data_IF_199037898444
#
_entry.id   IF_199037898444
#
_cell.length_a   1.000
_cell.length_b   1.000
_cell.length_c   1.000
_cell.angle_alpha   90.00
_cell.angle_beta   90.00
_cell.angle_gamma   90.00
#
_symmetry.space_group_name_H-M   'P 1'
#
loop_
_entity.id
_entity.type
_entity.pdbx_description
1 polymer ?
#
# COMPACT_ATOMS: atom_id res chain seq x y z
N UNK A 1 0.88 -8.44 -18.86
CA UNK A 1 1.99 -9.07 -19.58
C UNK A 1 3.15 -7.84 -20.29
N UNK A 2 3.78 -7.34 -20.24
CA UNK A 2 4.38 -6.03 -20.76
C UNK A 2 5.27 -6.60 -22.12
N UNK A 3 5.06 -6.64 -23.43
CA UNK A 3 5.66 -7.08 -24.69
C UNK A 3 6.47 -5.90 -26.08
N UNK A 4 7.44 -5.63 -25.62
CA UNK A 4 8.00 -4.97 -26.58
C UNK A 4 9.26 -5.31 -27.43
N UNK A 5 9.15 -5.01 -28.31
CA UNK A 5 10.74 -4.93 -29.67
C UNK A 5 11.86 -4.18 -29.23
N UNK A 6 12.72 -4.40 -29.04
CA UNK A 6 13.89 -3.89 -28.85
C UNK A 6 14.57 -3.43 -29.95
N UNK A 7 15.54 -2.12 -30.45
CA UNK A 7 16.08 -1.81 -31.63
C UNK A 7 17.18 -3.20 -32.26
N UNK A 8 17.38 -4.47 -31.04
CA UNK A 8 18.16 -5.45 -31.80
C UNK A 8 16.93 -6.69 -32.21
N UNK A 9 15.57 -6.12 -32.49
CA UNK A 9 15.20 -6.95 -32.97
C UNK A 9 14.24 -8.38 -31.63
N UNK A 10 14.60 -7.99 -30.54
CA UNK A 10 14.20 -8.92 -29.58
C UNK A 10 12.62 -8.92 -28.97
N UNK A 11 12.62 -10.33 -29.05
CA UNK A 11 10.96 -9.98 -28.38
C UNK A 11 11.06 -9.93 -26.93
N UNK A 12 10.98 -8.95 -25.88
CA UNK A 12 11.02 -9.35 -24.15
C UNK A 12 9.28 -9.17 -24.05
N UNK A 13 9.56 -10.52 -23.58
CA UNK A 13 7.92 -11.06 -22.53
C UNK A 13 8.18 -10.73 -21.42
N UNK A 14 7.60 -9.82 -20.45
CA UNK A 14 7.86 -9.95 -19.21
C UNK A 14 6.32 -10.28 -18.53
N UNK A 15 6.47 -11.55 -18.00
CA UNK A 15 4.98 -11.79 -17.96
C UNK A 15 5.25 -11.82 -16.16
N UNK A 16 4.54 -10.85 -15.43
CA UNK A 16 4.36 -10.56 -14.18
C UNK A 16 3.03 -11.29 -13.86
N UNK A 17 3.88 -12.73 -13.01
CA UNK A 17 2.81 -13.25 -12.66
C UNK A 17 2.72 -13.20 -10.90
N UNK A 18 1.86 -12.27 -10.34
CA UNK A 18 1.59 -12.13 -8.89
C UNK A 18 1.66 -13.62 -8.00
N UNK A 19 2.40 -14.35 -7.80
CA UNK A 19 2.03 -15.62 -7.36
C UNK A 19 1.43 -15.34 -5.69
N UNK A 20 0.29 -16.63 -5.57
CA UNK A 20 0.01 -16.01 -4.03
C UNK A 20 0.44 -16.19 -2.62
N UNK A 21 1.61 -17.29 -2.79
CA UNK A 21 2.30 -17.08 -1.47
C UNK A 21 3.45 -16.23 -1.70
N UNK A 22 3.73 -15.24 -2.45
CA UNK A 22 4.64 -14.63 -2.41
C UNK A 22 4.59 -13.36 -3.46
N UNK A 23 3.92 -11.89 -3.74
CA UNK A 23 3.71 -11.04 -4.36
C UNK A 23 4.97 -10.44 -4.65
N UNK A 24 6.11 -10.53 -4.36
CA UNK A 24 7.37 -9.93 -5.25
C UNK A 24 8.51 -10.77 -5.41
N UNK A 25 7.77 -12.18 -6.46
CA UNK A 25 8.04 -12.95 -7.52
C UNK A 25 7.73 -12.06 -8.45
N UNK A 26 8.72 -11.25 -9.12
CA UNK A 26 8.18 -10.95 -10.75
C UNK A 26 9.88 -11.63 -11.36
N UNK A 27 8.56 -13.11 -12.35
CA UNK A 27 9.33 -14.03 -13.18
C UNK A 27 9.46 -13.27 -14.39
N UNK A 28 10.88 -12.61 -15.02
CA UNK A 28 10.69 -11.77 -16.27
C UNK A 28 11.60 -12.92 -16.98
N UNK A 29 10.77 -13.63 -18.20
CA UNK A 29 11.07 -14.68 -19.46
C UNK A 29 11.27 -13.78 -20.59
N UNK A 30 13.02 -13.71 -20.71
CA UNK A 30 13.94 -12.98 -21.48
C UNK A 30 13.97 -14.38 -23.12
N UNK A 31 13.32 -13.66 -23.83
CA UNK A 31 12.99 -15.04 -25.42
C UNK A 31 14.70 -14.10 -25.77
N UNK A 32 15.99 -14.76 -26.23
CA UNK A 32 16.71 -14.74 -26.84
C UNK A 32 16.81 -15.86 -28.30
N UNK A 33 16.06 -15.05 -29.17
CA UNK A 33 16.31 -16.18 -30.24
C UNK A 33 15.60 -17.29 -29.84
N UNK A 34 15.36 -18.58 -30.36
CA UNK A 34 15.39 -19.99 -29.61
C UNK A 34 15.49 -20.35 -28.48
N UNK A 35 16.50 -19.47 -27.88
CA UNK A 35 16.65 -19.79 -26.19
C UNK A 35 15.94 -18.96 -25.18
N UNK A 36 15.59 -19.68 -24.29
CA UNK A 36 14.73 -18.82 -23.24
C UNK A 36 15.48 -19.15 -22.34
N UNK A 37 15.73 -17.99 -21.82
CA UNK A 37 16.34 -17.38 -20.52
C UNK A 37 15.53 -16.92 -19.31
N UNK A 38 15.49 -17.30 -17.80
CA UNK A 38 14.53 -16.84 -16.72
C UNK A 38 15.50 -15.81 -15.79
N UNK A 39 14.91 -15.19 -15.68
CA UNK A 39 15.98 -13.97 -14.43
C UNK A 39 14.93 -13.83 -13.63
N UNK A 40 14.96 -13.67 -12.24
CA UNK A 40 13.95 -13.42 -11.23
C UNK A 40 14.98 -12.45 -10.90
N UNK A 41 13.93 -10.82 -10.77
CA UNK A 41 14.81 -9.92 -10.58
C UNK A 41 14.39 -8.99 -8.98
N UNK A 42 13.64 -9.73 -8.29
CA UNK A 42 13.30 -9.19 -6.90
C UNK A 42 12.74 -10.86 -6.07
N UNK A 43 13.27 -10.58 -4.98
CA UNK A 43 12.51 -12.22 -4.26
C UNK A 43 12.63 -11.28 -2.72
N UNK A 44 11.73 -10.78 -2.17
CA UNK A 44 11.61 -11.08 -0.98
C UNK A 44 11.33 -11.89 -0.04
N UNK A 45 12.04 -12.48 0.45
CA UNK A 45 11.96 -14.19 1.26
C UNK A 45 11.17 -13.49 2.73
N UNK A 46 10.11 -14.25 2.89
CA UNK A 46 9.03 -13.92 4.06
C UNK A 46 9.83 -15.40 4.89
N UNK A 47 11.09 -15.36 4.84
CA UNK A 47 11.96 -16.63 5.59
C UNK A 47 11.98 -17.09 6.90
N UNK A 48 10.76 -16.32 7.47
CA UNK A 48 10.68 -16.52 9.11
C UNK A 48 9.00 -17.05 9.57
N UNK A 49 8.12 -16.75 8.70
CA UNK A 49 6.84 -16.77 9.12
C UNK A 49 5.88 -17.04 8.00
N UNK A 50 5.60 -18.66 7.78
CA UNK A 50 4.86 -19.14 6.66
C UNK A 50 3.74 -18.68 7.47
N UNK A 51 3.08 -18.13 8.42
CA UNK A 51 1.53 -17.45 8.57
C UNK A 51 1.15 -16.26 8.06
N UNK A 52 2.47 -15.68 7.71
CA UNK A 52 2.18 -13.75 7.46
C UNK A 52 1.89 -14.26 6.08
N UNK A 53 2.69 -14.92 4.96
CA UNK A 53 1.56 -14.92 3.94
C UNK A 53 0.52 -15.68 3.98
N UNK A 54 -0.10 -16.13 4.54
CA UNK A 54 -1.57 -16.30 4.26
C UNK A 54 -2.73 -15.53 4.82
N UNK A 55 -2.48 -14.48 5.96
CA UNK A 55 -2.67 -13.12 6.28
C UNK A 55 -2.43 -12.23 4.80
N UNK A 56 -1.63 -12.21 4.25
CA UNK A 56 -1.55 -11.12 3.08
C UNK A 56 -2.28 -11.85 2.10
N UNK A 57 -2.40 -12.72 1.97
CA UNK A 57 -3.12 -13.34 0.76
C UNK A 57 -5.03 -13.00 0.76
N UNK A 58 -5.09 -13.55 2.59
CA UNK A 58 -6.54 -13.30 2.77
C UNK A 58 -6.82 -11.70 2.88
N UNK A 59 -5.95 -10.99 3.10
CA UNK A 59 -6.64 -9.48 2.92
C UNK A 59 -6.51 -9.04 1.23
N UNK A 60 -5.79 -9.93 0.22
CA UNK A 60 -5.74 -9.36 -0.85
C UNK A 60 -6.64 -10.23 -1.80
N UNK A 61 -7.16 -11.13 -1.02
CA UNK A 61 -8.37 -11.64 -1.93
C UNK A 61 -9.24 -10.93 -1.75
N UNK A 62 -9.83 -10.39 -0.08
CA UNK A 62 -10.86 -9.82 0.22
C UNK A 62 -10.50 -8.09 -0.23
N UNK A 63 -9.58 -7.56 -0.63
CA UNK A 63 -9.20 -6.15 -1.49
C UNK A 63 -9.81 -6.37 -2.63
N UNK A 64 -9.50 -7.28 -3.35
CA UNK A 64 -10.06 -7.71 -4.88
C UNK A 64 -11.20 -7.87 -5.24
N UNK A 65 -12.19 -8.99 -4.20
CA UNK A 65 -13.42 -9.20 -4.21
C UNK A 65 -14.57 -7.94 -4.10
N UNK A 66 -13.78 -7.00 -3.15
CA UNK A 66 -14.56 -5.64 -2.86
C UNK A 66 -14.50 -4.91 -3.92
N UNK A 67 -13.15 -4.91 -4.76
CA UNK A 67 -12.89 -4.12 -5.68
C UNK A 67 -13.80 -4.46 -7.22
N UNK A 68 -14.08 -5.79 -7.09
CA UNK A 68 -14.36 -6.18 -8.23
C UNK A 68 -16.18 -6.17 -8.21
N UNK A 69 -16.55 -6.18 -6.59
CA UNK A 69 -18.15 -6.16 -6.65
C UNK A 69 -18.22 -4.64 -6.86
N UNK A 70 -17.94 -3.75 -6.17
CA UNK A 70 -18.30 -2.31 -6.54
C UNK A 70 -18.01 -1.72 -7.88
N UNK A 71 -16.93 -2.47 -8.58
CA UNK A 71 -17.38 -1.68 -9.86
C UNK A 71 -17.93 -2.36 -11.19
N UNK A 72 -18.75 -3.49 -10.30
CA UNK A 72 -20.27 -4.37 -11.13
C UNK A 72 -21.04 -3.54 -10.75
N UNK A 73 -21.56 -3.42 -8.97
CA UNK A 73 -22.57 -2.90 -9.18
C UNK A 73 -22.65 -1.39 -9.34
N UNK A 74 -21.91 -0.58 -10.17
CA UNK A 74 -22.03 1.30 -9.86
C UNK A 74 -22.12 1.60 -8.66
N UNK A 75 -22.03 1.20 -7.42
CA UNK A 75 -22.49 1.70 -6.39
C UNK A 75 -21.79 2.25 -5.75
N UNK A 76 -21.81 3.77 -5.37
CA UNK A 76 -20.88 5.49 -5.30
C UNK A 76 -20.04 4.45 -3.53
N UNK A 77 -20.53 4.03 -3.07
CA UNK A 77 -20.83 3.95 -1.61
C UNK A 77 -20.48 3.50 -0.35
N UNK A 78 -19.31 2.56 -0.89
CA UNK A 78 -18.24 1.38 0.00
C UNK A 78 -17.28 1.24 -0.45
N UNK A 79 -15.89 2.23 -0.37
CA UNK A 79 -14.96 2.02 -0.27
C UNK A 79 -13.86 2.91 1.18
N UNK A 80 -12.95 2.02 1.44
CA UNK A 80 -12.61 2.15 2.48
C UNK A 80 -10.77 2.57 2.30
N UNK A 81 -10.70 3.75 2.09
CA UNK A 81 -10.04 4.33 1.58
C UNK A 81 -8.34 4.64 2.76
N UNK A 82 -7.68 4.31 3.19
CA UNK A 82 -6.56 4.02 3.97
C UNK A 82 -6.61 4.67 5.00
N UNK A 83 -7.63 3.24 5.86
CA UNK A 83 -7.94 3.88 7.53
C UNK A 83 -6.91 3.45 8.15
N UNK A 84 -5.82 3.25 7.90
CA UNK A 84 -4.62 3.14 8.94
C UNK A 84 -4.03 3.68 8.90
N UNK A 85 -3.97 4.81 8.18
CA UNK A 85 -3.14 6.12 8.25
C UNK A 85 -3.81 6.79 9.73
N UNK A 86 -5.17 6.89 10.38
CA UNK A 86 -5.46 6.92 11.38
C UNK A 86 -4.96 6.87 12.59
N UNK A 87 -4.72 5.07 12.74
CA UNK A 87 -4.06 4.80 13.95
C UNK A 87 -2.60 5.21 13.82
N UNK A 88 -1.88 5.47 12.75
CA UNK A 88 -0.22 5.84 12.80
C UNK A 88 -0.47 7.05 13.03
N UNK A 89 -1.23 7.93 12.77
CA UNK A 89 -1.03 9.41 12.71
C UNK A 89 -1.03 10.11 13.86
N UNK A 90 -1.70 9.32 15.46
CA UNK A 90 -1.69 9.78 16.36
C UNK A 90 -0.61 10.23 17.12
N UNK A 91 0.41 8.99 16.47
CA UNK A 91 1.97 9.20 16.76
C UNK A 91 2.33 10.98 17.52
N UNK A 92 3.02 11.05 18.79
CA UNK A 92 3.79 12.00 18.76
C UNK A 92 5.36 11.11 19.75
N UNK A 93 6.36 12.48 19.10
CA UNK A 93 7.41 12.12 19.07
C UNK A 93 8.39 12.40 20.32
N UNK A 94 7.65 13.39 21.16
CA UNK A 94 8.15 14.08 22.43
C UNK A 94 7.23 13.10 23.72
N UNK A 95 6.34 12.96 23.54
CA UNK A 95 5.33 12.44 24.45
C UNK A 95 5.65 10.34 24.30
N UNK A 96 6.18 9.95 22.73
CA UNK A 96 6.30 8.72 22.67
C UNK A 96 4.74 7.76 22.05
N UNK A 97 3.68 8.52 22.11
CA UNK A 97 2.38 8.22 23.12
C UNK A 97 1.41 8.27 21.77
N UNK A 98 0.67 7.23 20.94
CA UNK A 98 -0.51 7.40 20.15
C UNK A 98 0.72 6.32 19.04
N UNK A 99 0.35 5.78 17.75
CA UNK A 99 0.92 5.40 17.07
C UNK A 99 0.15 4.35 16.61
N UNK A 100 1.15 3.70 15.60
CA UNK A 100 0.75 2.56 14.79
C UNK A 100 0.38 1.32 15.90
N UNK A 101 -0.19 1.45 16.73
CA UNK A 101 -0.41 0.21 18.22
C UNK A 101 -2.12 -0.62 17.94
N UNK A 102 -2.61 -0.38 16.77
CA UNK A 102 -3.81 -0.94 16.73
C UNK A 102 -5.03 -0.28 17.69
N UNK A 103 -4.71 0.65 18.97
CA UNK A 103 -5.55 1.52 19.49
C UNK A 103 -7.18 1.78 18.97
N UNK A 104 -7.01 2.21 18.08
CA UNK A 104 -8.15 2.75 16.63
C UNK A 104 -8.62 1.55 16.68
N UNK A 105 -8.74 0.72 17.10
CA UNK A 105 -10.11 -0.40 17.57
C UNK A 105 -10.85 -0.18 18.95
N UNK A 106 -10.51 0.86 19.87
CA UNK A 106 -11.16 0.60 21.54
C UNK A 106 -12.71 1.80 20.90
N UNK A 107 -13.25 1.94 21.87
CA UNK A 107 -14.15 2.58 21.63
C UNK A 107 -14.52 4.25 22.00
N UNK A 108 -13.42 4.10 22.50
CA UNK A 108 -13.29 5.91 22.64
C UNK A 108 -12.41 6.69 21.42
N UNK A 109 -11.68 5.33 20.92
CA UNK A 109 -10.71 6.10 19.65
C UNK A 109 -11.68 6.30 18.32
N UNK A 110 -12.43 5.23 18.02
CA UNK A 110 -12.78 5.00 16.74
C UNK A 110 -14.31 6.18 16.75
N UNK A 111 -14.66 6.38 17.88
CA UNK A 111 -15.58 7.09 17.92
C UNK A 111 -15.36 8.93 17.68
N UNK A 112 -13.95 8.99 17.75
CA UNK A 112 -13.23 10.25 17.58
C UNK A 112 -14.08 11.21 16.04
N UNK A 113 -14.35 12.29 16.55
CA UNK A 113 -14.88 12.68 15.18
C UNK A 113 -13.83 12.71 13.64
N UNK A 114 -12.53 12.53 13.87
CA UNK A 114 -11.56 12.46 12.67
C UNK A 114 -11.59 11.00 12.05
N UNK A 115 -12.71 10.19 13.09
CA UNK A 115 -12.32 8.91 12.68
C UNK A 115 -13.83 7.88 12.57
N UNK A 116 -14.86 9.06 12.09
CA UNK A 116 -15.94 8.89 11.46
C UNK A 116 -16.03 7.99 10.10
N UNK A 117 -17.00 6.88 10.63
CA UNK A 117 -16.99 5.83 9.37
C UNK A 117 -16.34 4.30 9.38
N UNK A 118 -15.32 4.59 10.09
CA UNK A 118 -14.24 3.65 10.29
C UNK A 118 -14.41 2.70 11.11
N UNK A 119 -15.47 2.22 12.03
CA UNK A 119 -15.85 1.07 12.71
C UNK A 119 -15.90 0.22 11.46
N UNK A 120 -16.65 0.62 10.21
CA UNK A 120 -16.57 -0.44 8.93
C UNK A 120 -15.43 -1.05 8.22
N UNK A 121 -14.66 -0.28 8.41
CA UNK A 121 -13.15 -0.99 8.44
C UNK A 121 -12.70 -1.85 8.97
N UNK A 122 -12.82 -1.45 10.44
CA UNK A 122 -11.97 -2.41 11.96
C UNK A 122 -13.43 -3.59 11.50
N UNK A 123 -14.50 -3.66 11.72
CA UNK A 123 -15.15 -5.02 11.55
C UNK A 123 -14.50 -5.61 10.70
N UNK A 124 -14.25 -5.17 9.32
CA UNK A 124 -13.79 -5.35 7.90
C UNK A 124 -12.44 -6.86 8.47
N UNK A 125 -11.53 -6.02 9.20
CA UNK A 125 -10.43 -6.53 9.78
C UNK A 125 -10.63 -7.69 10.40
N UNK A 126 -11.85 -7.23 11.30
CA UNK A 126 -11.96 -8.84 12.62
C UNK A 126 -12.58 -9.85 12.17
N UNK A 127 -12.92 -10.18 10.59
CA UNK A 127 -13.30 -11.16 10.10
C UNK A 127 -11.78 -11.98 9.37
N UNK A 128 -10.67 -10.72 9.36
CA UNK A 128 -9.52 -11.48 8.97
C UNK A 128 -8.71 -11.99 10.08
N UNK A 129 -8.53 -11.10 11.42
CA UNK A 129 -8.37 -11.23 12.86
C UNK A 129 -9.00 -12.41 13.44
N UNK A 130 -10.43 -12.72 12.98
CA UNK A 130 -10.60 -14.24 14.14
C UNK A 130 -10.43 -15.88 13.22
N UNK A 131 -9.39 -15.18 11.57
CA UNK A 131 -8.85 -16.43 11.06
C UNK A 131 -7.83 -16.63 11.41
N UNK A 132 -7.18 -15.63 12.03
CA UNK A 132 -5.28 -15.65 12.44
C UNK A 132 -4.95 -14.39 14.12
N UNK A 133 -5.50 -15.45 14.72
CA UNK A 133 -5.39 -14.87 15.84
C UNK A 133 -4.20 -14.89 16.53
N UNK A 134 -2.78 -15.30 15.48
CA UNK A 134 -1.58 -14.52 16.30
C UNK A 134 -1.29 -13.09 15.74
N UNK A 135 -1.69 -12.75 14.79
CA UNK A 135 -1.25 -11.48 14.48
C UNK A 135 -2.27 -10.53 15.39
N UNK A 136 -1.17 -9.74 15.54
CA UNK A 136 -1.38 -7.60 16.37
C UNK A 136 -2.45 -7.44 15.60
N UNK A 137 -3.65 -6.87 16.46
CA UNK A 137 -4.55 -5.89 15.59
C UNK A 137 -3.90 -4.45 14.57
N UNK A 138 -2.60 -4.16 15.66
CA UNK A 138 -1.43 -3.02 14.99
C UNK A 138 -0.79 -3.72 13.79
N UNK A 139 -0.29 -4.77 14.03
CA UNK A 139 0.40 -5.18 12.51
C UNK A 139 -0.59 -5.72 11.22
N UNK A 140 -1.81 -6.16 12.34
CA UNK A 140 -2.89 -6.41 11.22
C UNK A 140 -3.30 -5.47 10.26
N UNK A 141 -3.71 -4.06 11.04
CA UNK A 141 -4.08 -2.84 10.19
C UNK A 141 -2.91 -2.03 9.60
N UNK A 142 -1.46 -1.97 9.85
CA UNK A 142 -0.33 -1.86 9.47
C UNK A 142 -0.48 -2.35 7.61
N UNK A 143 -0.51 -4.31 8.25
CA UNK A 143 -0.22 -4.13 6.67
C UNK A 143 -1.71 -4.37 5.83
N UNK A 144 -2.47 -4.07 6.37
CA UNK A 144 -4.08 -4.04 5.28
C UNK A 144 -3.34 -2.89 4.45
N UNK A 145 -2.92 -1.50 4.93
CA UNK A 145 -2.51 -0.52 4.40
C UNK A 145 -1.85 -0.80 3.62
N UNK A 146 -0.66 -1.66 3.67
CA UNK A 146 0.64 -2.07 2.90
C UNK A 146 -0.13 -2.76 1.48
N UNK A 147 -1.43 -3.68 1.85
CA UNK A 147 -2.05 -4.48 0.81
C UNK A 147 -2.53 -3.85 -0.07
N UNK A 148 -3.88 -2.99 0.40
CA UNK A 148 -4.44 -1.37 -0.14
C UNK A 148 -3.80 -0.74 -1.24
N UNK A 149 -2.50 -0.83 -1.00
CA UNK A 149 -1.75 0.21 -1.95
C UNK A 149 -1.29 -0.61 -2.83
N UNK A 150 -0.75 -1.91 -2.85
CA UNK A 150 -0.11 -2.92 -3.84
C UNK A 150 -1.44 -3.60 -4.57
N UNK A 151 -2.49 -3.78 -4.17
CA UNK A 151 -3.50 -4.64 -4.92
C UNK A 151 -4.17 -3.39 -5.80
N UNK A 152 -4.40 -2.17 -5.57
CA UNK A 152 -4.66 -0.83 -6.41
C UNK A 152 -3.34 -0.18 -7.08
N UNK A 153 -2.03 -1.15 -7.47
CA UNK A 153 -1.29 -0.66 -8.88
C UNK A 153 -0.64 0.37 -8.06
N UNK A 154 -0.19 0.44 -6.76
CA UNK A 154 0.63 1.77 -6.25
C UNK A 154 2.02 0.42 -5.87
N UNK A 155 3.38 1.36 -5.39
CA UNK A 155 4.62 0.70 -5.15
C UNK A 155 4.25 -0.25 -3.71
N UNK A 156 5.64 -1.60 -4.24
CA UNK A 156 5.41 -2.30 -2.66
C UNK A 156 6.09 -1.71 -1.83
N UNK A 157 5.43 -1.78 -0.40
CA UNK A 157 6.46 -1.22 0.76
C UNK A 157 6.40 -2.38 1.72
N UNK A 158 8.08 -2.08 2.17
CA UNK A 158 8.61 -2.93 2.87
C UNK A 158 7.68 -2.67 4.16
N UNK A 159 7.00 -4.57 4.59
CA UNK A 159 6.43 -4.72 5.79
C UNK A 159 7.64 -5.02 6.98
N UNK A 160 7.51 -4.17 8.06
CA UNK A 160 8.09 -5.06 9.34
C UNK A 160 7.16 -5.74 10.23
N UNK A 161 6.71 -6.91 10.52
CA UNK A 161 6.35 -7.69 11.79
C UNK A 161 6.90 -6.89 13.26
N UNK A 162 6.03 -6.66 13.98
CA UNK A 162 6.12 -6.96 15.65
C UNK A 162 5.88 -5.79 16.19
N UNK A 163 4.47 -5.51 15.83
CA UNK A 163 3.85 -4.14 16.53
C UNK A 163 3.21 -4.44 17.98
N UNK A 164 3.02 -3.94 18.95
CA UNK A 164 2.01 -4.58 19.80
C UNK A 164 0.82 -4.23 20.35
N UNK A 165 -0.65 -4.55 20.04
CA UNK A 165 -1.68 -4.13 20.89
C UNK A 165 -1.69 -3.26 22.04
N UNK A 166 -1.81 -1.94 21.62
CA UNK A 166 -2.18 -0.89 22.82
C UNK A 166 -3.37 -1.12 23.35
N UNK A 167 -4.15 -1.23 24.70
CA UNK A 167 -5.37 -0.74 25.36
C UNK A 167 -5.52 0.83 25.27
N UNK A 168 -4.80 1.38 25.13
CA UNK A 168 -4.76 2.84 25.43
C UNK A 168 -4.90 3.46 24.41
N UNK A 169 -6.01 4.13 24.43
CA UNK A 169 -6.36 5.51 23.14
C UNK A 169 -5.56 6.64 23.39
N UNK A 170 -4.91 7.49 22.19
CA UNK A 170 -4.50 8.53 22.47
C UNK A 170 -6.01 9.75 22.55
N UNK A 171 -5.34 10.72 23.47
CA UNK A 171 -6.50 12.01 23.07
C UNK A 171 -6.63 12.31 21.82
N UNK A 172 -8.04 12.92 21.01
CA UNK A 172 -8.46 12.92 20.12
C UNK A 172 -7.67 14.89 19.99
N UNK A 173 -8.01 14.91 18.44
CA UNK A 173 -7.21 16.35 18.28
C UNK A 173 -5.75 16.22 17.23
N UNK A 174 -4.86 14.83 17.53
CA UNK A 174 -4.19 14.80 17.16
C UNK A 174 -3.73 14.53 14.90
N UNK A 175 -5.19 14.22 14.67
CA UNK A 175 -5.21 13.98 13.39
C UNK A 175 -5.14 15.38 12.35
N UNK A 176 -5.00 15.61 11.13
CA UNK A 176 -4.98 16.93 10.63
C UNK A 176 -6.34 17.25 10.13
N UNK A 177 -6.74 18.67 10.20
CA UNK A 177 -7.98 19.12 9.94
C UNK A 177 -7.87 19.65 8.28
N UNK A 178 -8.49 19.15 7.40
CA UNK A 178 -9.16 19.59 6.05
C UNK A 178 -9.22 20.94 5.65
N UNK A 179 -9.81 21.71 6.94
CA UNK A 179 -10.18 22.71 6.43
C UNK A 179 -9.02 24.23 6.66
N UNK A 180 -7.86 23.59 7.47
CA UNK A 180 -6.83 24.36 7.37
C UNK A 180 -5.57 24.12 6.15
N UNK A 181 -4.40 25.10 6.75
CA UNK A 181 -2.97 25.03 5.73
C UNK A 181 -2.05 24.58 5.89
N UNK A 182 -1.01 24.69 5.29
CA UNK A 182 0.10 24.21 5.31
C UNK A 182 0.85 24.49 6.73
N UNK A 183 0.87 25.65 7.31
CA UNK A 183 1.34 25.50 9.01
C UNK A 183 0.56 24.51 10.13
N UNK A 184 -0.49 24.06 9.85
CA UNK A 184 -1.08 23.05 10.34
C UNK A 184 -0.67 21.40 10.09
N UNK A 185 -0.72 21.11 8.72
CA UNK A 185 -0.05 20.47 8.50
C UNK A 185 1.44 20.01 8.45
N UNK A 186 2.20 20.91 8.79
CA UNK A 186 3.74 21.01 9.41
C UNK A 186 3.31 20.73 10.90
N UNK A 187 2.65 21.58 11.81
CA UNK A 187 2.23 20.80 13.34
C UNK A 187 1.70 20.01 13.39
N UNK A 188 0.94 18.89 12.96
CA UNK A 188 0.87 17.77 12.77
C UNK A 188 1.78 17.19 12.43
N UNK A 189 2.43 16.83 11.10
CA UNK A 189 2.99 15.83 10.79
C UNK A 189 4.75 15.92 11.39
N UNK A 190 5.20 16.88 11.71
CA UNK A 190 5.93 17.51 12.34
C UNK A 190 6.15 16.51 13.72
N UNK A 191 5.18 16.78 14.50
CA UNK A 191 4.68 16.01 15.42
C UNK A 191 4.84 14.90 15.67
N UNK A 192 4.52 14.06 14.36
CA UNK A 192 4.91 12.42 14.42
C UNK A 192 6.57 12.72 13.70
N UNK A 193 7.04 13.03 13.68
CA UNK A 193 8.52 13.18 13.05
C UNK A 193 8.77 13.29 11.30
N UNK A 194 8.02 13.62 10.84
CA UNK A 194 7.74 13.24 9.42
C UNK A 194 8.55 15.03 8.64
N UNK A 195 8.87 14.61 7.65
CA UNK A 195 9.68 16.07 6.99
C UNK A 195 8.21 16.45 5.51
N UNK A 196 8.52 18.01 5.45
CA UNK A 196 7.95 18.18 3.89
C UNK A 196 7.50 17.79 2.94
N UNK A 197 8.42 16.29 2.21
CA UNK A 197 8.44 15.14 1.67
C UNK A 197 7.61 14.59 1.88
N UNK A 198 7.26 14.27 3.27
CA UNK A 198 7.01 12.96 3.18
C UNK A 198 5.11 13.35 3.61
N UNK A 199 4.92 14.63 4.10
CA UNK A 199 3.71 15.26 4.12
C UNK A 199 2.79 15.28 2.91
N UNK A 200 3.79 15.95 1.55
CA UNK A 200 3.50 15.92 0.44
C UNK A 200 3.25 14.00 -0.38
N UNK A 201 4.28 13.94 -0.24
CA UNK A 201 4.37 12.66 -0.67
C UNK A 201 2.77 11.44 -0.15
N UNK A 202 2.80 11.65 1.23
CA UNK A 202 1.24 10.97 1.89
C UNK A 202 0.09 11.72 1.59
N UNK A 203 0.00 12.86 1.46
CA UNK A 203 -1.29 13.83 0.31
C UNK A 203 -1.46 12.82 -0.43
N UNK A 204 -0.83 12.27 -1.18
CA UNK A 204 -1.06 11.45 -2.79
C UNK A 204 -1.74 10.52 -2.34
N UNK A 205 -2.05 9.81 -1.11
CA UNK A 205 -2.57 9.04 -0.43
C UNK A 205 -4.36 9.18 -1.09
N UNK A 206 -4.41 10.37 -1.25
CA UNK A 206 -6.06 10.41 -1.83
C UNK A 206 -6.06 10.51 -3.35
N UNK A 207 -5.24 9.88 -3.54
CA UNK A 207 -5.03 9.81 -5.25
C UNK A 207 -6.34 7.73 -5.40
N UNK A 208 -6.59 7.46 -4.01
CA UNK A 208 -7.49 6.61 -3.56
C UNK A 208 -8.69 6.89 -2.87
N UNK A 209 -9.66 6.38 -3.51
CA UNK A 209 -11.39 6.94 -2.38
C UNK A 209 -12.04 8.12 -2.71
N UNK A 210 -12.38 8.61 -1.82
CA UNK A 210 -13.46 9.97 -1.91
C UNK A 210 -14.16 10.47 -0.03
N UNK A 211 -13.91 11.32 -0.30
CA UNK A 211 -14.81 12.15 0.84
C UNK A 211 -16.27 11.28 0.86
N UNK A 212 -16.98 11.98 1.94
CA UNK A 212 -18.42 11.62 2.19
C UNK A 212 -19.23 12.81 3.14
N UNK A 213 -20.31 13.38 2.67
CA UNK A 213 -20.60 14.32 3.59
C UNK A 213 -21.24 13.73 5.12
N UNK A 214 -21.52 12.50 5.02
CA UNK A 214 -21.74 11.74 6.78
C UNK A 214 -20.70 11.94 7.18
N UNK A 215 -19.40 11.53 6.71
CA UNK A 215 -18.12 11.43 7.66
C UNK A 215 -17.63 13.11 7.78
N UNK A 216 -17.16 13.63 6.87
CA UNK A 216 -16.34 14.39 7.21
C UNK A 216 -16.67 16.18 6.58
N UNK A 217 -18.18 16.15 6.42
CA UNK A 217 -18.77 17.74 5.41
C UNK A 217 -18.15 17.47 4.37
N UNK A 218 -17.30 16.79 3.62
CA UNK A 218 -16.76 17.14 2.31
C UNK A 218 -17.70 15.64 1.46
N UNK A 219 -17.51 16.03 0.25
CA UNK A 219 -18.02 15.08 -0.71
C UNK A 219 -17.22 14.50 -2.13
N UNK A 220 -17.11 13.90 -2.66
CA UNK A 220 -16.48 13.32 -3.80
C UNK A 220 -14.86 12.65 -3.76
N UNK A 221 -14.47 11.97 -4.76
CA UNK A 221 -13.02 11.72 -5.31
C UNK A 221 -12.19 12.65 -5.57
N UNK A 222 -11.16 12.90 -5.32
CA UNK A 222 -10.00 13.48 -5.07
C UNK A 222 -9.60 12.98 -7.21
N UNK A 223 -9.79 11.81 -7.37
CA UNK A 223 -9.54 11.44 -9.01
C UNK A 223 -10.28 10.85 -9.96
N UNK A 224 -10.27 10.28 -11.02
CA UNK A 224 -11.66 9.98 -11.93
C UNK A 224 -11.04 8.81 -11.85
N UNK A 225 -10.42 7.76 -11.20
CA UNK A 225 -10.29 6.16 -10.75
C UNK A 225 -9.85 6.45 -9.89
N UNK A 226 -10.84 6.42 -8.88
CA UNK A 226 -10.83 6.29 -6.85
C UNK A 226 -10.10 5.17 -6.49
N UNK A 227 -9.48 3.88 -7.37
CA UNK A 227 -9.29 2.94 -6.94
C UNK A 227 -8.14 2.45 -7.52
N UNK A 228 -7.61 3.04 -8.24
CA UNK A 228 -6.36 3.09 -8.78
C UNK A 228 -5.19 3.84 -8.20
N UNK A 229 -4.20 3.29 -7.73
CA UNK A 229 -3.33 4.14 -6.82
C UNK A 229 -2.00 4.64 -8.28
N UNK A 230 -1.89 5.52 -8.48
CA UNK A 230 -1.25 6.56 -9.56
C UNK A 230 -1.08 7.69 -8.87
N UNK A 231 -0.71 9.12 -10.19
CA UNK A 231 0.03 9.97 -9.62
C UNK A 231 -1.20 11.48 -9.44
N UNK A 232 -2.45 10.79 -10.14
CA UNK A 232 -3.26 11.39 -10.62
C UNK A 232 -3.41 12.68 -9.89
N UNK A 233 -3.58 12.18 -8.56
CA UNK A 233 -4.15 13.18 -7.22
C UNK A 233 -3.27 14.58 -7.54
N UNK A 234 -2.49 14.43 -7.78
CA UNK A 234 -1.23 15.48 -8.03
C UNK A 234 -1.30 16.30 -9.96
N UNK A 235 -1.70 15.68 -10.46
CA UNK A 235 -1.93 15.79 -11.70
C UNK A 235 -3.93 16.37 -11.56
N UNK A 236 -4.44 16.20 -10.98
CA UNK A 236 -5.75 16.84 -10.76
C UNK A 236 -5.19 18.17 -9.80
N UNK A 237 -4.74 18.37 -9.07
CA UNK A 237 -4.58 19.06 -7.73
C UNK A 237 -4.10 20.37 -8.65
N UNK A 238 -2.81 20.74 -10.01
CA UNK A 238 -2.27 20.90 -10.94
C UNK A 238 -3.16 21.59 -11.83
N UNK A 239 -4.44 20.63 -12.32
CA UNK A 239 -5.20 21.45 -13.13
C UNK A 239 -5.97 22.40 -12.35
N UNK A 240 -6.45 22.14 -11.29
CA UNK A 240 -6.88 23.28 -10.83
C UNK A 240 -8.39 22.47 -10.52
N UNK A 241 -9.33 23.15 -9.69
CA UNK A 241 -11.14 22.40 -9.54
C UNK A 241 -11.75 22.40 -11.00
N UNK A 242 -12.34 20.65 -10.90
CA UNK A 242 -12.83 20.12 -12.02
C UNK A 242 -14.18 20.21 -11.01
N UNK A 243 -14.77 20.06 -12.22
CA UNK A 243 -16.46 19.35 -11.83
C UNK A 243 -16.33 17.85 -11.42
N UNK A 244 -17.30 17.69 -10.37
CA UNK A 244 -17.33 16.39 -10.12
C UNK A 244 -15.55 15.60 -9.03
N UNK A 245 -14.71 16.78 -9.32
CA UNK A 245 -13.13 16.19 -8.11
C UNK A 245 -13.38 16.84 -7.11
N UNK A 246 -12.67 16.62 -5.95
CA UNK A 246 -12.85 16.81 -5.29
C UNK A 246 -11.31 17.87 -4.69
N UNK A 247 -10.99 18.86 -4.45
CA UNK A 247 -9.43 19.21 -3.52
C UNK A 247 -9.76 20.24 -2.08
N UNK A 248 -9.65 19.01 -1.19
CA UNK A 248 -9.78 20.11 0.47
C UNK A 248 -8.86 21.39 0.49
N UNK A 249 -8.92 22.35 1.88
CA UNK A 249 -7.93 23.12 2.10
C UNK A 249 -6.46 22.79 2.06
N UNK A 250 -6.92 21.93 2.94
CA UNK A 250 -5.29 21.23 2.69
C UNK A 250 -4.41 20.71 1.74
N UNK A 251 -5.59 19.97 0.41
CA UNK A 251 -4.86 19.77 -0.39
C UNK A 251 -4.27 21.13 -1.84
N UNK A 252 -4.92 21.96 -1.43
CA UNK A 252 -4.41 23.16 -2.17
C UNK A 252 -3.24 23.66 -1.40
N UNK A 253 -3.38 23.77 -0.30
CA UNK A 253 -1.95 24.16 0.75
C UNK A 253 -1.12 24.04 0.27
N UNK A 254 -0.83 22.13 -0.26
CA UNK A 254 0.55 22.14 -1.20
C UNK A 254 1.11 22.56 -2.06
N UNK A 255 -0.08 23.69 -3.04
CA UNK A 255 0.30 24.40 -4.57
C UNK A 255 0.10 25.46 -3.84
N UNK A 256 -0.08 26.23 -2.66
CA UNK A 256 0.19 27.71 -1.94
C UNK A 256 1.72 27.53 -1.05
N UNK A 257 1.92 26.34 -0.78
CA UNK A 257 3.34 26.54 0.14
C UNK A 257 4.59 26.63 -0.84
N UNK A 258 5.47 27.37 -0.60
CA UNK A 258 6.98 27.26 -1.71
C UNK A 258 7.67 25.98 -1.30
N UNK A 259 7.64 25.31 -0.26
CA UNK A 259 8.04 24.70 0.01
C UNK A 259 7.74 22.94 -0.36
N UNK A 260 6.48 23.09 -0.63
CA UNK A 260 5.72 21.79 -0.97
C UNK A 260 5.53 21.70 -2.32
N UNK A 261 5.32 22.98 -2.82
CA UNK A 261 4.98 22.81 -4.42
C UNK A 261 6.10 22.72 -5.26
N UNK A 262 7.16 22.06 -5.13
CA UNK A 262 8.08 21.47 -5.43
C UNK A 262 7.92 19.95 -5.26
N UNK A 263 7.63 19.77 -4.18
CA UNK A 263 7.41 18.11 -4.52
C UNK A 263 6.03 17.37 -5.47
N UNK A 264 4.99 18.66 -5.21
CA UNK A 264 3.72 17.98 -5.65
C UNK A 264 3.77 18.46 -7.35
N UNK A 265 4.91 19.50 -8.12
CA UNK A 265 4.73 19.08 -9.25
C UNK A 265 5.76 18.76 -9.58
N UNK A 266 6.61 17.59 -9.05
CA UNK A 266 7.64 16.65 -9.54
C UNK A 266 6.81 15.46 -9.39
N UNK A 267 5.92 15.16 -8.28
CA UNK A 267 5.11 13.70 -8.34
C UNK A 267 4.03 13.95 -9.63
N UNK A 268 3.61 14.88 -9.97
CA UNK A 268 2.79 15.15 -10.98
C UNK A 268 3.41 15.13 -12.70
N UNK A 269 4.32 14.99 -12.59
CA UNK A 269 5.56 15.04 -14.06
C UNK A 269 6.34 13.35 -14.00
N UNK A 270 6.36 12.76 -12.81
CA UNK A 270 6.87 11.38 -12.58
C UNK A 270 6.44 10.73 -11.34
N UNK A 271 5.54 9.77 -11.80
CA UNK A 271 4.93 9.20 -10.70
C UNK A 271 5.94 8.01 -10.23
N UNK A 272 7.17 7.60 -11.04
CA UNK A 272 8.17 6.23 -10.45
C UNK A 272 8.60 7.26 -9.22
N UNK A 273 9.24 8.65 -9.24
CA UNK A 273 9.84 9.90 -7.86
C UNK A 273 8.07 9.67 -6.62
N UNK A 274 7.01 9.95 -7.33
CA UNK A 274 5.89 9.88 -6.50
C UNK A 274 5.81 8.28 -5.85
N UNK A 275 6.18 7.08 -6.58
CA UNK A 275 6.13 5.85 -5.98
C UNK A 275 7.34 5.26 -4.95
N UNK A 276 8.43 6.19 -5.53
CA UNK A 276 9.64 6.10 -4.46
C UNK A 276 9.29 6.72 -2.84
N UNK A 277 9.25 7.89 -3.25
CA UNK A 277 8.87 8.76 -2.04
C UNK A 277 7.75 8.46 -1.34
N UNK A 278 6.72 7.93 -1.98
CA UNK A 278 5.48 7.17 -1.12
C UNK A 278 6.10 5.93 -0.33
N UNK A 279 6.19 4.96 -1.03
CA UNK A 279 7.13 4.14 -0.21
C UNK A 279 7.49 3.87 1.13
N UNK A 280 8.31 5.11 0.86
CA UNK A 280 9.46 5.32 1.62
C UNK A 280 8.61 6.37 3.29
N UNK A 281 7.76 6.96 2.56
CA UNK A 281 7.27 8.02 3.35
C UNK A 281 6.17 7.12 4.38
N UNK A 282 5.50 6.38 3.55
CA UNK A 282 4.59 4.88 3.97
C UNK A 282 5.24 4.48 5.15
N UNK A 283 6.14 3.86 4.75
CA UNK A 283 6.75 2.86 5.71
C UNK A 283 7.36 3.47 7.09
N UNK A 284 7.64 4.80 7.30
CA UNK A 284 8.25 5.37 7.88
C UNK A 284 6.97 5.69 9.24
N UNK A 285 5.80 5.92 8.30
CA UNK A 285 4.60 6.27 9.04
C UNK A 285 3.73 5.01 9.49
N UNK A 286 3.75 3.80 8.94
CA UNK A 286 3.86 2.39 9.38
C UNK A 286 4.55 2.07 10.91
N UNK A 287 5.67 3.02 11.30
CA UNK A 287 6.64 2.60 11.94
C UNK A 287 7.01 3.08 13.02
N UNK A 288 6.01 4.53 12.88
CA UNK A 288 6.27 5.52 13.90
C UNK A 288 6.12 4.68 15.76
N UNK A 289 6.95 5.03 16.05
CA UNK A 289 6.95 4.61 17.91
C UNK A 289 7.64 3.17 17.68
N UNK A 290 7.36 2.59 16.76
CA UNK A 290 8.15 1.39 16.50
C UNK A 290 9.69 0.69 16.71
N UNK A 291 10.18 0.30 17.53
CA UNK A 291 11.33 -0.20 16.93
C UNK A 291 11.62 -1.80 16.58
N UNK A 292 12.03 -1.61 14.99
CA UNK A 292 12.23 -3.73 14.88
C UNK A 292 13.09 -3.56 15.74
N UNK A 293 12.76 -5.44 16.24
CA UNK A 293 13.92 -5.72 17.30
C UNK A 293 15.47 -6.22 16.60
N UNK A 294 16.71 -5.05 16.45
CA UNK A 294 17.87 -6.00 15.98
C UNK A 294 17.77 -7.13 16.20
N UNK A 295 17.53 -7.98 14.84
CA UNK A 295 18.23 -9.16 14.78
C UNK A 295 19.86 -9.32 15.53
N UNK A 296 20.00 -9.68 15.98
CA UNK A 296 21.50 -9.68 16.31
C UNK A 296 21.94 -10.93 15.34
N UNK A 297 22.62 -10.42 14.03
CA UNK A 297 23.16 -11.74 13.15
C UNK A 297 23.82 -10.83 12.12
N UNK A 298 25.06 -10.52 12.46
CA UNK A 298 26.03 -10.46 11.51
C UNK A 298 26.10 -11.67 10.74
N UNK A 299 24.94 -11.91 9.66
CA UNK A 299 25.07 -12.60 8.74
C UNK A 299 26.39 -12.90 7.87
N UNK A 300 27.36 -14.08 8.44
CA UNK A 300 28.44 -14.27 7.77
C UNK A 300 28.15 -15.31 6.81
N UNK A 301 28.06 -14.53 5.42
CA UNK A 301 28.28 -15.33 3.98
C UNK A 301 28.65 -16.80 4.47
N UNK A 302 28.09 -17.62 4.44
CA UNK A 302 28.66 -19.04 3.65
C UNK A 302 27.66 -19.25 2.98
N UNK A 303 27.78 -19.26 1.66
CA UNK A 303 27.25 -19.70 0.17
C UNK A 303 26.94 -21.24 -0.53
N UNK A 304 26.14 -21.59 -0.98
CA UNK A 304 26.25 -22.61 -1.99
C UNK A 304 25.23 -23.38 -1.81
N UNK A 305 24.71 -23.74 -0.68
CA UNK A 305 23.78 -25.66 -1.16
C UNK A 305 21.93 -24.93 -1.05
N UNK A 306 21.82 -24.20 0.24
CA UNK A 306 20.34 -23.70 -0.10
C UNK A 306 19.38 -23.22 -1.65
N UNK A 307 20.75 -22.65 -2.66
CA UNK A 307 20.26 -21.55 -3.83
C UNK A 307 19.80 -23.57 -4.74
N UNK A 308 20.67 -24.70 -4.57
CA UNK A 308 20.10 -25.77 -5.37
C UNK A 308 18.82 -26.29 -5.45
N UNK A 309 18.33 -26.45 -4.09
CA UNK A 309 16.93 -27.39 -3.93
C UNK A 309 15.57 -26.26 -4.19
N UNK A 310 15.71 -25.48 -4.03
CA UNK A 310 14.64 -24.12 -4.48
C UNK A 310 14.61 -24.21 -5.32
N UNK A 311 15.82 -23.51 -6.51
CA UNK A 311 15.99 -23.10 -7.85
C UNK A 311 15.14 -25.05 -8.79
N UNK A 312 15.17 -26.20 -8.24
CA UNK A 312 14.47 -27.09 -8.34
C UNK A 312 12.89 -27.35 -8.53
N UNK A 313 13.05 -27.00 -7.58
CA UNK A 313 11.46 -26.84 -7.13
C UNK A 313 10.32 -25.81 -7.60
N UNK A 314 11.12 -24.81 -8.53
CA UNK A 314 10.80 -23.77 -9.12
C UNK A 314 10.57 -23.94 -10.68
N UNK A 315 11.60 -24.54 -10.92
CA UNK A 315 11.96 -25.32 -12.59
C UNK A 315 10.34 -25.91 -12.83
N UNK A 316 10.46 -26.96 -11.52
CA UNK A 316 9.73 -28.30 -11.86
C UNK A 316 8.04 -27.47 -11.75
N UNK A 317 7.63 -26.39 -11.14
CA UNK A 317 6.54 -25.77 -11.02
C UNK A 317 6.60 -25.21 -12.51
N UNK A 318 7.35 -24.03 -12.66
CA UNK A 318 7.05 -23.63 -14.00
C UNK A 318 6.66 -24.44 -15.15
N UNK A 319 7.93 -25.44 -15.49
CA UNK A 319 7.50 -26.76 -16.43
C UNK A 319 6.05 -27.41 -16.47
N UNK A 320 5.44 -27.51 -15.53
CA UNK A 320 3.85 -28.48 -15.10
C UNK A 320 3.04 -26.79 -15.39
N UNK A 321 3.35 -25.83 -15.18
CA UNK A 321 2.22 -24.46 -15.70
C UNK A 321 2.10 -24.79 -17.38
N UNK A 322 3.48 -24.23 -17.79
CA UNK A 322 3.51 -24.24 -19.40
C UNK A 322 3.38 -25.36 -19.85
N UNK A 323 3.31 -26.44 -19.23
CA UNK A 323 2.93 -28.19 -20.19
C UNK A 323 1.13 -28.27 -20.17
N UNK A 324 0.73 -27.25 -18.56
CA UNK A 324 -0.59 -27.65 -18.84
C UNK A 324 -1.47 -26.59 -19.42
N UNK A 325 -0.86 -25.04 -19.86
CA UNK A 325 -1.17 -24.11 -20.76
C UNK A 325 -1.24 -24.77 -22.31
N UNK A 326 -0.16 -25.83 -22.80
CA UNK A 326 0.07 -25.97 -24.09
C UNK A 326 -0.83 -27.26 -23.87
N UNK A 327 -1.16 -28.05 -23.07
CA UNK A 327 -2.48 -28.85 -22.82
C UNK A 327 -3.95 -28.16 -23.05
N UNK A 328 -4.49 -27.41 -22.88
CA UNK A 328 -5.22 -26.04 -22.86
C UNK A 328 -5.89 -25.64 -23.83
N UNK A 329 -4.78 -25.05 -24.30
CA UNK A 329 -4.90 -24.79 -25.86
C UNK A 329 -4.75 -26.15 -27.13
N UNK A 330 -4.33 -26.82 -26.82
CA UNK A 330 -4.29 -28.55 -27.79
C UNK A 330 -5.91 -28.85 -27.67
N UNK A 331 -6.37 -28.51 -26.54
CA UNK A 331 -7.73 -29.17 -25.86
C UNK A 331 -9.10 -28.14 -26.94
N UNK A 332 -8.70 -27.04 -26.59
CA UNK A 332 -9.50 -25.78 -27.15
C UNK A 332 -9.60 -25.71 -28.74
N UNK A 333 -8.18 -26.67 -29.15
CA UNK A 333 -7.80 -26.30 -30.85
C UNK A 333 -8.44 -27.73 -31.37
N UNK A 334 -9.40 -28.54 -30.81
CA UNK A 334 -9.96 -29.77 -31.37
C UNK A 334 -11.19 -30.24 -31.35
#
# INVERSE_FOLDING_TARGET
>A
MKVYLTDEKELIMEPSIKWAGNPNVTVAVKAFGLKATVQVVDLQVFASFPWFADIYVSLMDKFIRETVEAEKERKKEKRRSISWWHDAGTYDVNTKTGGPNGSIRSEEEYKHGSNNGLKKAIDWCEEVKSRHPKITYADLYQLAGVVAVEVTGGPTIDFVPGRRDSIVSPKEGRLPDAKKGAPHLRDIFYRMGLSDKDIVALSGGHTLGRAHAERSGFDGPWTKEPLKFDNSYFVELLNGESEGLLQLPTDKALLDDPEFRPYAELYAKDEDAFFRDYAESHKKLSELGFTPRSSGSKVITKDSTILVQSAVGVAVAAAVVVLSYFYEIRKKMK
#
